data_IF_676092146524
#
_entry.id   IF_676092146524
#
_cell.length_a   1.000
_cell.length_b   1.000
_cell.length_c   1.000
_cell.angle_alpha   90.00
_cell.angle_beta   90.00
_cell.angle_gamma   90.00
#
_symmetry.space_group_name_H-M   'P 1'
#
loop_
_entity.id
_entity.type
_entity.pdbx_description
1 polymer ?
#
# COMPACT_ATOMS: atom_id res chain seq x y z
N UNK A 1 19.14 28.12 -19.08
CA UNK A 1 19.21 27.90 -20.57
C UNK A 1 19.53 26.69 -21.48
N UNK A 2 18.54 26.46 -22.30
CA UNK A 2 18.59 25.12 -23.35
C UNK A 2 20.07 25.02 -23.95
N UNK A 3 20.02 23.79 -23.87
CA UNK A 3 21.64 23.25 -24.52
C UNK A 3 21.53 23.40 -26.21
N UNK A 4 22.08 23.97 -26.56
CA UNK A 4 21.89 24.07 -28.05
C UNK A 4 21.50 22.48 -29.00
N UNK A 5 21.90 21.66 -28.42
CA UNK A 5 21.55 20.20 -29.32
C UNK A 5 20.25 19.93 -29.04
N UNK A 6 19.42 20.24 -28.40
CA UNK A 6 17.79 20.73 -27.94
C UNK A 6 16.75 21.80 -28.73
N UNK A 7 17.95 22.71 -29.55
CA UNK A 7 17.07 23.53 -30.37
C UNK A 7 15.93 22.62 -30.85
N UNK A 8 14.68 22.72 -31.13
CA UNK A 8 13.40 22.80 -31.65
C UNK A 8 13.63 21.10 -31.75
N UNK A 9 13.46 20.39 -30.03
CA UNK A 9 13.32 18.94 -29.95
C UNK A 9 12.35 18.66 -29.83
N UNK A 10 11.72 17.85 -30.38
CA UNK A 10 10.02 17.48 -29.73
C UNK A 10 10.10 17.06 -28.95
N UNK A 11 8.53 16.66 -28.17
CA UNK A 11 8.42 16.03 -26.88
C UNK A 11 8.32 14.69 -27.50
N UNK A 12 7.90 14.01 -28.58
CA UNK A 12 8.32 13.07 -28.43
C UNK A 12 9.72 12.26 -28.19
N UNK A 13 10.41 12.88 -29.08
CA UNK A 13 11.40 12.07 -28.58
C UNK A 13 12.38 12.62 -27.19
N UNK A 14 11.74 13.71 -26.49
CA UNK A 14 12.50 13.34 -25.36
C UNK A 14 11.40 12.81 -24.15
N UNK A 15 10.21 12.19 -24.95
CA UNK A 15 9.81 10.56 -23.98
C UNK A 15 10.48 9.65 -24.63
N UNK A 16 11.00 9.47 -25.96
CA UNK A 16 11.61 8.08 -25.34
C UNK A 16 13.29 8.30 -25.06
N UNK A 17 13.72 9.18 -24.86
CA UNK A 17 14.68 9.40 -24.11
C UNK A 17 14.44 9.64 -22.52
N UNK A 18 13.42 9.55 -21.92
CA UNK A 18 13.14 9.56 -20.42
C UNK A 18 12.93 8.27 -20.43
N UNK A 19 12.26 6.95 -21.29
CA UNK A 19 11.87 5.95 -21.30
C UNK A 19 13.27 5.20 -21.23
N UNK A 20 14.24 5.44 -22.24
CA UNK A 20 15.44 4.97 -22.11
C UNK A 20 16.33 5.10 -20.91
N UNK A 21 16.12 6.21 -20.33
CA UNK A 21 16.51 6.64 -19.38
C UNK A 21 16.08 5.81 -17.68
N UNK A 22 15.08 5.62 -17.65
CA UNK A 22 13.68 4.82 -16.69
C UNK A 22 14.31 3.55 -16.92
N UNK A 23 14.56 2.57 -17.85
CA UNK A 23 15.34 1.53 -18.13
C UNK A 23 16.74 1.16 -17.53
N UNK A 24 17.30 2.33 -18.06
CA UNK A 24 18.89 2.13 -17.69
C UNK A 24 18.88 2.21 -16.27
N UNK A 25 18.16 3.41 -15.68
CA UNK A 25 18.24 3.42 -13.79
C UNK A 25 17.29 2.24 -13.47
N UNK A 26 16.89 0.94 -14.36
CA UNK A 26 16.28 -0.05 -13.01
C UNK A 26 15.44 -0.12 -13.00
N UNK A 27 14.15 1.02 -13.24
CA UNK A 27 13.02 1.42 -13.01
C UNK A 27 12.44 -0.29 -13.00
N UNK A 28 11.11 -0.05 -12.22
CA UNK A 28 10.42 -1.68 -11.65
C UNK A 28 9.18 -1.50 -13.36
N UNK A 29 9.35 -2.22 -14.19
CA UNK A 29 8.40 -2.40 -15.79
C UNK A 29 6.86 -1.67 -15.41
N UNK A 30 6.21 -1.92 -14.32
CA UNK A 30 4.87 -1.27 -14.10
C UNK A 30 5.25 0.17 -13.48
N UNK A 31 6.53 0.75 -13.45
CA UNK A 31 6.44 2.13 -13.03
C UNK A 31 6.65 2.56 -14.24
N UNK A 32 7.48 1.74 -15.08
CA UNK A 32 7.80 2.57 -16.58
C UNK A 32 6.89 3.03 -17.24
N UNK A 33 5.83 1.42 -17.59
CA UNK A 33 4.19 1.61 -17.94
C UNK A 33 3.43 2.51 -17.70
N UNK A 34 3.97 3.38 -16.52
CA UNK A 34 2.75 3.92 -15.87
C UNK A 34 3.11 5.69 -16.13
N UNK A 35 4.55 6.03 -16.27
CA UNK A 35 5.41 7.07 -16.58
C UNK A 35 4.59 7.03 -17.89
N UNK A 36 5.10 6.11 -19.43
CA UNK A 36 5.16 6.28 -20.53
C UNK A 36 3.25 6.35 -20.46
N UNK A 37 2.37 5.62 -20.13
CA UNK A 37 0.90 5.68 -20.47
C UNK A 37 0.53 7.51 -19.65
N UNK A 38 1.25 8.31 -19.01
CA UNK A 38 0.71 9.61 -18.51
C UNK A 38 1.38 10.57 -19.74
N UNK A 39 2.59 10.52 -20.16
CA UNK A 39 3.19 10.68 -21.04
C UNK A 39 3.01 11.32 -22.29
N UNK A 40 2.78 10.25 -22.27
CA UNK A 40 1.89 9.43 -23.89
C UNK A 40 0.23 10.34 -23.98
N UNK A 41 -0.38 10.42 -23.23
CA UNK A 41 -1.78 10.83 -22.93
C UNK A 41 -1.60 12.40 -22.80
N UNK A 42 -0.51 13.19 -22.36
CA UNK A 42 0.00 14.30 -22.50
C UNK A 42 0.07 14.71 -23.98
N UNK A 43 0.84 14.09 -24.55
CA UNK A 43 1.59 14.19 -26.02
C UNK A 43 0.35 13.92 -27.10
N UNK A 44 -0.79 13.09 -27.07
CA UNK A 44 -1.77 12.92 -27.72
C UNK A 44 -2.75 14.40 -27.62
N UNK A 45 -2.83 15.07 -26.46
CA UNK A 45 -3.45 16.15 -26.56
C UNK A 45 -2.61 17.41 -26.76
N UNK A 46 -1.48 17.51 -26.64
CA UNK A 46 -0.45 19.24 -26.88
C UNK A 46 -0.21 18.53 -28.84
N UNK A 47 -0.33 17.72 -29.05
CA UNK A 47 0.00 17.22 -30.42
C UNK A 47 1.82 16.77 -30.29
N UNK A 48 2.26 15.75 -31.67
CA UNK A 48 3.60 15.32 -31.83
C UNK A 48 4.75 16.41 -32.29
N UNK A 49 4.12 17.26 -32.70
CA UNK A 49 5.03 18.37 -32.79
C UNK A 49 5.33 19.36 -31.89
N UNK A 50 4.81 19.43 -30.81
CA UNK A 50 4.94 20.16 -29.74
C UNK A 50 6.26 19.91 -28.90
N UNK A 51 6.99 21.28 -29.38
CA UNK A 51 8.45 21.41 -28.84
C UNK A 51 8.76 21.09 -27.11
N UNK A 52 9.91 20.61 -26.62
CA UNK A 52 9.88 20.80 -24.95
C UNK A 52 10.28 21.94 -24.58
N UNK A 53 10.57 22.75 -25.05
CA UNK A 53 10.31 24.28 -24.87
C UNK A 53 9.35 24.90 -24.78
N UNK A 54 7.95 24.87 -25.46
CA UNK A 54 6.79 24.97 -25.62
C UNK A 54 6.10 24.75 -24.24
N UNK A 55 6.59 23.46 -23.71
CA UNK A 55 5.79 23.30 -22.37
C UNK A 55 6.03 24.17 -20.83
N UNK A 56 4.97 24.84 -20.83
CA UNK A 56 5.20 25.85 -20.03
C UNK A 56 4.46 25.71 -18.62
N UNK A 57 4.16 26.73 -17.79
CA UNK A 57 3.25 26.18 -16.63
C UNK A 57 1.75 26.47 -17.04
N UNK A 58 1.76 27.29 -17.47
CA UNK A 58 0.18 27.61 -17.94
C UNK A 58 -0.09 26.71 -19.11
N UNK A 59 0.49 25.43 -20.40
CA UNK A 59 0.25 24.47 -21.10
C UNK A 59 -0.02 23.47 -20.17
N UNK A 60 0.67 23.52 -18.88
CA UNK A 60 0.33 22.10 -18.03
C UNK A 60 -1.20 22.54 -17.14
N UNK A 61 -1.25 23.85 -17.14
CA UNK A 61 -2.31 24.18 -15.67
C UNK A 61 -3.88 23.97 -17.24
N UNK A 62 -3.66 24.44 -18.44
CA UNK A 62 -4.54 23.74 -19.65
C UNK A 62 -5.06 22.60 -19.96
N UNK A 63 -3.82 21.98 -19.66
CA UNK A 63 -3.95 20.68 -19.98
C UNK A 63 -4.97 19.56 -18.34
N UNK A 64 -4.05 20.36 -16.86
CA UNK A 64 -5.35 19.64 -16.16
C UNK A 64 -6.77 20.00 -16.50
N UNK A 65 -7.08 21.79 -16.33
CA UNK A 65 -8.53 22.38 -16.82
C UNK A 65 -8.81 20.89 -17.65
N UNK A 66 -8.56 20.61 -19.18
CA UNK A 66 -8.85 19.84 -20.13
C UNK A 66 -9.31 18.63 -19.27
N UNK A 67 -8.79 17.98 -18.36
CA UNK A 67 -8.73 16.64 -17.74
C UNK A 67 -9.92 16.71 -16.65
N UNK A 68 -10.10 17.80 -16.51
CA UNK A 68 -11.30 18.39 -15.55
C UNK A 68 -12.43 18.27 -16.23
N UNK A 69 -12.50 19.26 -17.22
CA UNK A 69 -14.02 19.19 -18.29
C UNK A 69 -14.04 17.88 -18.68
N UNK A 70 -13.17 16.96 -18.75
CA UNK A 70 -13.13 15.52 -19.48
C UNK A 70 -13.45 14.46 -18.61
N UNK A 71 -14.21 15.27 -17.15
CA UNK A 71 -14.96 14.11 -16.09
C UNK A 71 -13.88 13.65 -14.95
N UNK A 72 -12.53 13.61 -15.15
CA UNK A 72 -11.56 12.93 -14.57
C UNK A 72 -11.89 13.80 -12.72
N UNK A 73 -11.96 12.80 -11.79
CA UNK A 73 -11.71 13.15 -10.45
C UNK A 73 -10.62 13.94 -10.29
N UNK A 74 -10.89 15.08 -9.50
CA UNK A 74 -9.60 16.14 -9.07
C UNK A 74 -8.30 15.26 -8.46
N UNK A 75 -8.15 14.13 -7.84
CA UNK A 75 -7.62 13.09 -7.31
C UNK A 75 -6.42 12.41 -8.65
N UNK A 76 -7.53 12.43 -9.58
CA UNK A 76 -6.97 11.36 -10.97
C UNK A 76 -5.72 12.46 -11.69
N UNK A 77 -6.40 13.65 -11.80
CA UNK A 77 -6.20 14.64 -12.56
C UNK A 77 -4.52 15.36 -11.45
N UNK A 78 -4.48 15.56 -10.28
CA UNK A 78 -3.42 15.65 -9.54
C UNK A 78 -2.37 14.86 -9.68
N UNK A 79 -2.73 13.15 -9.92
CA UNK A 79 -1.83 12.11 -9.99
C UNK A 79 -1.07 12.04 -11.83
N UNK A 80 -2.07 12.51 -12.48
CA UNK A 80 -1.82 13.02 -13.64
C UNK A 80 -0.51 13.66 -13.75
N UNK A 81 -0.79 15.17 -12.96
CA UNK A 81 0.44 16.30 -13.26
C UNK A 81 1.86 16.06 -12.27
N UNK A 82 1.33 15.17 -11.32
CA UNK A 82 2.81 14.78 -10.42
C UNK A 82 3.22 13.70 -10.96
N UNK A 83 2.69 13.00 -12.47
CA UNK A 83 3.90 11.86 -13.24
C UNK A 83 4.35 12.63 -14.25
N UNK A 84 3.89 13.55 -14.98
CA UNK A 84 4.46 14.61 -15.87
C UNK A 84 5.36 15.44 -15.58
N UNK A 85 4.98 15.59 -13.97
CA UNK A 85 6.23 16.35 -13.50
C UNK A 85 7.49 15.73 -13.69
N UNK A 86 7.87 14.24 -13.21
CA UNK A 86 8.75 13.82 -12.77
C UNK A 86 9.44 13.64 -14.49
N UNK A 87 8.71 13.91 -15.82
CA UNK A 87 9.03 14.37 -16.93
C UNK A 87 9.81 15.29 -17.19
N UNK A 88 8.75 16.58 -17.06
CA UNK A 88 9.31 17.83 -17.01
C UNK A 88 10.66 18.09 -16.22
N UNK A 89 11.20 17.45 -14.99
CA UNK A 89 12.00 17.62 -14.32
C UNK A 89 13.35 16.49 -14.78
N UNK A 90 13.02 15.64 -15.84
CA UNK A 90 14.10 14.98 -16.55
C UNK A 90 14.53 16.03 -17.41
N UNK A 91 13.57 16.66 -18.48
CA UNK A 91 13.32 17.34 -19.18
C UNK A 91 14.75 18.62 -18.78
N UNK A 92 14.28 19.30 -17.56
CA UNK A 92 14.75 20.51 -17.10
C UNK A 92 16.43 20.16 -16.78
N UNK A 93 16.25 18.64 -16.35
CA UNK A 93 17.84 18.41 -15.83
C UNK A 93 18.62 17.75 -16.92
N UNK A 94 18.16 17.62 -18.60
CA UNK A 94 18.94 17.80 -19.14
C UNK A 94 19.46 18.79 -20.04
N UNK A 95 18.74 20.00 -19.90
CA UNK A 95 18.79 21.14 -20.62
C UNK A 95 18.33 21.13 -21.68
N UNK A 96 16.74 20.78 -21.48
CA UNK A 96 16.22 20.74 -23.08
C UNK A 96 14.95 21.30 -22.64
N UNK A 97 14.66 22.18 -21.53
CA UNK A 97 14.11 23.28 -21.32
C UNK A 97 14.46 24.21 -19.92
N UNK A 98 14.12 25.04 -20.29
CA UNK A 98 13.88 25.83 -18.75
C UNK A 98 12.96 25.41 -17.96
N UNK A 99 13.69 25.95 -16.38
CA UNK A 99 13.06 25.49 -15.40
C UNK A 99 11.63 25.79 -15.26
N UNK A 100 10.40 25.11 -15.18
CA UNK A 100 8.97 25.67 -15.33
C UNK A 100 8.44 25.41 -13.25
N UNK A 101 7.60 26.12 -13.36
CA UNK A 101 6.78 25.87 -12.13
C UNK A 101 5.88 24.46 -12.53
N UNK A 102 5.35 23.89 -11.57
CA UNK A 102 4.24 22.28 -11.85
C UNK A 102 3.63 22.57 -11.33
N UNK A 103 2.52 23.25 -10.96
CA UNK A 103 1.48 23.62 -9.78
C UNK A 103 0.40 22.21 -10.36
N UNK A 104 0.50 21.57 -9.09
CA UNK A 104 -0.44 20.45 -8.74
C UNK A 104 -1.98 20.72 -8.40
N UNK A 105 -2.82 20.34 -8.70
CA UNK A 105 -4.11 20.57 -7.94
C UNK A 105 -4.49 19.69 -6.66
N UNK A 106 -5.02 20.60 -6.07
CA UNK A 106 -5.68 20.38 -4.63
C UNK A 106 -6.66 19.72 -4.41
N UNK A 107 -6.96 18.34 -3.94
CA UNK A 107 -8.01 17.53 -3.57
C UNK A 107 -8.07 16.95 -2.42
N UNK A 108 -8.91 17.02 -1.64
CA UNK A 108 -9.47 16.31 -0.71
C UNK A 108 -9.41 14.42 -0.31
N UNK A 109 -8.61 14.13 0.32
CA UNK A 109 -8.50 12.66 0.06
C UNK A 109 -9.42 12.46 1.16
N UNK A 110 -10.58 11.35 0.22
CA UNK A 110 -11.79 10.29 0.82
C UNK A 110 -10.71 9.41 1.72
N UNK A 111 -10.94 9.42 2.86
CA UNK A 111 -10.36 7.91 3.53
C UNK A 111 -11.58 6.92 3.41
N UNK A 112 -10.76 6.01 2.59
CA UNK A 112 -11.69 4.71 2.85
C UNK A 112 -11.44 4.11 3.87
N UNK A 113 -12.95 3.58 4.24
CA UNK A 113 -13.36 2.89 5.76
C UNK A 113 -12.97 1.76 5.23
N UNK A 114 -12.23 1.11 6.32
CA UNK A 114 -11.71 0.05 6.73
C UNK A 114 -13.22 -1.56 6.31
N UNK A 115 -12.80 -2.34 6.40
CA UNK A 115 -13.90 -3.28 6.40
C UNK A 115 -14.02 -3.15 7.91
N UNK A 116 -15.82 -3.23 8.49
CA UNK A 116 -16.45 -3.53 9.79
C UNK A 116 -15.89 -4.82 10.45
N UNK A 117 -16.44 -5.05 11.00
CA UNK A 117 -16.31 -6.43 12.09
C UNK A 117 -17.11 -7.30 11.29
N UNK A 118 -18.00 -6.80 11.22
CA UNK A 118 -19.12 -7.60 10.79
C UNK A 118 -19.38 -8.51 8.96
N UNK A 119 -18.55 -7.24 8.79
CA UNK A 119 -18.51 -7.52 7.13
C UNK A 119 -17.24 -8.81 7.04
N UNK A 120 -16.09 -8.59 8.14
CA UNK A 120 -14.70 -9.17 8.00
C UNK A 120 -15.59 -10.88 8.67
N UNK A 121 -16.50 -10.58 9.41
CA UNK A 121 -17.18 -11.60 10.01
C UNK A 121 -17.98 -12.82 9.11
N UNK A 122 -18.72 -11.76 8.15
CA UNK A 122 -19.35 -12.78 6.53
C UNK A 122 -17.99 -13.17 5.40
N UNK A 123 -16.68 -12.37 5.56
CA UNK A 123 -15.60 -12.94 4.39
C UNK A 123 -14.78 -13.75 5.03
N UNK A 124 -14.98 -14.36 6.76
CA UNK A 124 -14.04 -15.34 7.33
C UNK A 124 -14.83 -16.42 7.13
N UNK A 125 -16.05 -16.47 7.32
CA UNK A 125 -16.93 -17.72 7.72
C UNK A 125 -16.17 -19.12 5.73
N UNK A 126 -16.04 -20.17 6.81
CA UNK A 126 -15.24 -21.19 5.57
C UNK A 126 -16.20 -21.44 4.87
N UNK A 127 -16.22 -21.34 3.57
CA UNK A 127 -16.79 -21.72 2.33
C UNK A 127 -17.11 -23.61 2.64
N UNK A 128 -18.57 -23.76 2.52
CA UNK A 128 -18.99 -25.17 2.67
C UNK A 128 -19.29 -25.90 1.39
N UNK A 129 -18.96 -25.16 0.24
CA UNK A 129 -19.49 -25.14 -1.31
C UNK A 129 -17.84 -26.04 -1.81
N UNK A 130 -18.25 -26.54 -3.31
CA UNK A 130 -17.08 -27.19 -3.91
C UNK A 130 -16.31 -26.57 -4.46
N UNK A 131 -16.16 -24.91 -4.45
CA UNK A 131 -15.98 -24.34 -5.19
C UNK A 131 -14.18 -24.14 -4.69
N UNK A 132 -13.43 -24.34 -5.47
CA UNK A 132 -11.54 -24.01 -5.21
C UNK A 132 -11.59 -22.86 -4.81
N UNK A 133 -12.25 -21.76 -5.83
CA UNK A 133 -12.14 -20.34 -6.47
C UNK A 133 -12.39 -19.68 -4.89
N UNK A 134 -12.99 -20.18 -4.49
CA UNK A 134 -14.13 -19.76 -3.11
C UNK A 134 -13.15 -19.89 -1.59
N UNK A 135 -12.79 -21.09 -2.14
CA UNK A 135 -12.07 -21.76 -0.69
C UNK A 135 -10.40 -21.09 -0.59
N UNK A 136 -9.51 -20.69 -2.12
CA UNK A 136 -8.80 -20.01 -1.73
C UNK A 136 -8.63 -18.80 -1.61
N UNK A 137 -9.94 -17.93 -2.49
CA UNK A 137 -10.22 -16.86 -1.80
C UNK A 137 -10.43 -16.24 -0.35
N UNK A 138 -10.96 -17.46 0.45
CA UNK A 138 -11.20 -16.94 1.61
C UNK A 138 -9.76 -17.52 2.50
N UNK A 139 -8.91 -18.18 2.22
CA UNK A 139 -7.44 -18.34 2.57
C UNK A 139 -6.35 -16.92 2.28
N UNK A 140 -6.84 -16.58 0.84
CA UNK A 140 -6.58 -15.46 1.16
C UNK A 140 -6.59 -14.23 1.88
N UNK A 141 -7.80 -14.09 1.71
CA UNK A 141 -8.57 -13.15 2.84
C UNK A 141 -8.42 -13.21 4.30
N UNK A 142 -8.18 -14.29 4.73
CA UNK A 142 -7.94 -15.01 6.19
C UNK A 142 -6.20 -14.53 6.31
N UNK A 143 -5.19 -14.41 4.84
CA UNK A 143 -3.88 -14.31 5.25
C UNK A 143 -3.67 -12.49 5.12
N UNK A 144 -4.55 -11.79 4.17
CA UNK A 144 -4.27 -10.45 4.39
C UNK A 144 -5.00 -9.99 5.61
N UNK A 145 -6.05 -10.71 6.09
CA UNK A 145 -6.55 -9.79 7.43
C UNK A 145 -5.57 -10.29 8.24
N UNK A 146 -4.82 -11.21 8.56
CA UNK A 146 -4.18 -11.52 9.57
C UNK A 146 -2.77 -10.96 9.68
N UNK A 147 -1.81 -10.52 8.61
CA UNK A 147 -0.73 -9.98 7.80
C UNK A 147 -0.71 -8.84 7.60
N UNK A 148 -1.89 -8.23 7.04
CA UNK A 148 -1.60 -7.02 6.22
C UNK A 148 -0.86 -6.54 4.63
N UNK A 149 -0.03 -7.72 3.73
CA UNK A 149 0.52 -8.50 3.39
C UNK A 149 0.32 -7.17 2.05
N UNK A 150 1.21 -7.37 1.37
CA UNK A 150 0.19 -6.27 -0.32
C UNK A 150 0.14 -7.32 -1.15
N UNK A 151 -0.71 -7.17 -2.02
CA UNK A 151 -1.32 -8.19 -3.04
C UNK A 151 -0.07 -8.96 -4.25
N UNK A 152 1.05 -7.39 -4.39
CA UNK A 152 1.97 -8.04 -4.80
C UNK A 152 2.98 -9.45 -4.45
N UNK A 153 2.92 -9.51 -3.03
CA UNK A 153 3.86 -10.06 -2.03
C UNK A 153 3.36 -11.19 -2.25
N UNK A 154 2.06 -11.29 -1.77
CA UNK A 154 0.88 -12.35 -1.35
C UNK A 154 1.14 -13.44 -2.54
N UNK A 155 0.86 -12.84 -4.13
CA UNK A 155 0.76 -13.83 -5.45
C UNK A 155 2.16 -14.33 -5.41
N UNK A 156 3.43 -13.77 -4.45
CA UNK A 156 4.79 -14.48 -4.87
C UNK A 156 4.99 -15.39 -3.77
N UNK A 157 3.81 -15.50 -2.91
CA UNK A 157 4.79 -16.73 -2.15
C UNK A 157 4.52 -18.41 -2.48
N UNK A 158 5.74 -18.94 -2.33
CA UNK A 158 5.74 -20.83 -2.68
C UNK A 158 5.41 -21.19 -1.27
N UNK A 159 4.74 -22.29 -1.19
CA UNK A 159 4.69 -23.33 -0.66
C UNK A 159 5.98 -23.66 0.69
N UNK A 160 6.62 -23.72 0.20
CA UNK A 160 8.21 -24.01 0.95
C UNK A 160 8.67 -22.72 1.38
N UNK A 161 8.33 -21.27 1.52
CA UNK A 161 8.32 -20.42 2.07
C UNK A 161 7.59 -20.18 3.20
N UNK A 162 6.60 -21.15 3.34
CA UNK A 162 5.49 -20.87 4.55
C UNK A 162 5.84 -21.85 5.52
N UNK A 163 7.11 -21.86 6.45
CA UNK A 163 7.20 -22.44 7.53
C UNK A 163 6.15 -22.69 8.71
N UNK A 164 4.93 -23.74 8.98
CA UNK A 164 4.17 -23.50 9.80
C UNK A 164 4.35 -23.78 11.13
N UNK A 165 5.47 -25.03 11.42
CA UNK A 165 6.50 -25.60 12.47
C UNK A 165 6.52 -24.41 13.27
N UNK A 166 8.02 -22.98 12.60
CA UNK A 166 8.80 -22.76 13.24
C UNK A 166 7.45 -21.30 13.57
N UNK A 167 6.41 -21.21 12.55
CA UNK A 167 5.88 -20.14 12.60
C UNK A 167 6.22 -18.36 12.19
N UNK A 168 6.74 -19.61 10.91
CA UNK A 168 7.80 -18.17 9.35
C UNK A 168 7.20 -18.16 8.23
N UNK A 169 6.77 -16.70 7.70
CA UNK A 169 6.48 -17.08 5.97
C UNK A 169 7.68 -16.31 5.67
N UNK A 170 8.94 -16.98 4.75
CA UNK A 170 9.49 -16.20 4.16
C UNK A 170 8.89 -15.02 3.25
N UNK A 171 9.45 -13.92 2.75
CA UNK A 171 9.07 -12.84 1.88
C UNK A 171 10.23 -12.82 0.74
N UNK A 172 10.42 -13.61 0.45
CA UNK A 172 11.42 -13.26 -1.22
C UNK A 172 11.09 -12.09 -2.23
N UNK A 173 9.91 -11.75 -2.24
CA UNK A 173 9.37 -10.89 -3.25
C UNK A 173 8.40 -9.72 -2.58
N UNK A 174 9.16 -8.54 -2.35
CA UNK A 174 8.20 -7.37 -1.84
C UNK A 174 9.16 -5.92 -2.69
N UNK A 175 8.10 -4.78 -2.46
CA UNK A 175 8.23 -3.63 -3.37
C UNK A 175 9.62 -3.19 -2.75
N UNK A 176 10.19 -3.26 -1.65
CA UNK A 176 11.31 -2.48 -0.90
C UNK A 176 12.84 -3.48 -1.43
N UNK A 177 12.40 -4.80 -2.38
CA UNK A 177 13.49 -5.46 -2.76
C UNK A 177 14.39 -5.92 -1.73
N UNK A 178 13.54 -5.82 -0.32
CA UNK A 178 14.28 -6.34 0.86
C UNK A 178 13.88 -8.09 1.62
N UNK A 179 14.52 -8.87 1.64
CA UNK A 179 13.90 -10.52 2.38
C UNK A 179 13.45 -10.03 3.36
N UNK A 180 12.57 -10.89 4.31
CA UNK A 180 12.44 -10.57 5.34
C UNK A 180 11.50 -11.80 5.84
N UNK A 181 11.41 -12.58 7.19
CA UNK A 181 10.47 -13.26 7.90
C UNK A 181 9.48 -12.34 8.16
N UNK A 182 8.23 -13.23 8.29
CA UNK A 182 6.61 -12.75 8.90
C UNK A 182 6.23 -13.40 9.96
N UNK A 183 6.24 -13.71 10.97
CA UNK A 183 5.52 -14.11 11.95
C UNK A 183 3.99 -14.11 11.60
N UNK A 184 3.66 -15.69 11.67
CA UNK A 184 2.17 -15.48 11.29
C UNK A 184 1.56 -15.54 12.54
N UNK A 185 0.60 -15.60 13.05
CA UNK A 185 -0.40 -15.70 14.07
C UNK A 185 -0.84 -17.48 13.87
N UNK A 186 -0.92 -17.96 15.07
CA UNK A 186 -1.47 -19.28 15.48
C UNK A 186 -2.69 -19.86 14.55
N UNK A 187 -3.11 -18.67 14.69
CA UNK A 187 -4.24 -19.10 13.32
C UNK A 187 -4.40 -18.96 12.58
N UNK A 188 -3.49 -18.18 11.36
CA UNK A 188 -3.52 -18.09 9.86
C UNK A 188 -2.54 -19.49 10.03
N UNK A 189 -1.83 -19.71 10.48
CA UNK A 189 -0.78 -21.07 10.43
C UNK A 189 -2.13 -22.09 10.09
N UNK A 190 -3.21 -22.47 11.24
CA UNK A 190 -4.33 -23.26 11.01
C UNK A 190 -4.93 -23.02 9.53
N UNK A 191 -5.21 -22.10 9.62
CA UNK A 191 -6.11 -21.95 7.96
C UNK A 191 -4.75 -22.60 6.71
N UNK A 192 -3.85 -21.70 6.77
CA UNK A 192 -2.76 -22.60 5.59
C UNK A 192 -2.72 -23.91 5.74
N UNK A 193 -2.68 -24.70 6.70
CA UNK A 193 -2.36 -25.80 6.72
C UNK A 193 -3.52 -26.34 6.19
N UNK A 194 -4.69 -26.78 6.46
CA UNK A 194 -6.14 -26.78 5.91
C UNK A 194 -6.17 -26.01 4.54
N UNK A 195 -5.67 -25.29 4.45
CA UNK A 195 -5.34 -24.83 2.70
C UNK A 195 -4.80 -25.58 1.37
N UNK A 196 -3.54 -25.33 2.27
CA UNK A 196 -2.40 -25.85 1.53
C UNK A 196 -2.80 -28.03 1.35
N UNK A 197 -3.01 -28.59 2.28
CA UNK A 197 -3.81 -30.09 2.54
C UNK A 197 -4.84 -30.20 1.48
N UNK A 198 -5.93 -29.37 2.24
CA UNK A 198 -7.06 -29.82 0.74
C UNK A 198 -7.01 -29.57 -0.44
N UNK A 199 -5.61 -28.22 -1.16
CA UNK A 199 -5.57 -27.98 -2.17
C UNK A 199 -4.33 -28.79 -2.98
N UNK A 200 -4.32 -29.37 -2.23
CA UNK A 200 -2.73 -30.87 -2.63
C UNK A 200 -1.96 -30.01 -3.10
N UNK A 201 -0.96 -28.82 -2.36
CA UNK A 201 -0.45 -27.86 -3.22
C UNK A 201 1.25 -28.67 -2.78
N UNK A 202 1.92 -28.61 -3.33
CA UNK A 202 3.37 -29.31 -3.37
C UNK A 202 4.40 -27.60 -2.80
N UNK A 203 5.56 -28.28 -2.36
CA UNK A 203 6.10 -27.18 -1.61
C UNK A 203 6.58 -26.02 -2.85
N UNK A 204 6.89 -26.86 -4.43
CA UNK A 204 7.70 -25.23 -5.32
C UNK A 204 6.65 -24.87 -5.63
N UNK A 205 4.84 -24.95 -5.62
CA UNK A 205 3.68 -24.47 -6.04
C UNK A 205 3.72 -23.04 -5.59
N UNK A 206 3.22 -22.51 -6.12
CA UNK A 206 2.51 -21.19 -5.10
C UNK A 206 1.20 -21.30 -4.54
N UNK A 207 1.62 -20.32 -3.30
CA UNK A 207 0.40 -20.74 -2.08
C UNK A 207 -0.62 -20.37 -2.46
N UNK A 208 -1.35 -19.47 -3.35
CA UNK A 208 -2.38 -18.97 -4.24
C UNK A 208 -1.91 -19.12 -5.56
N UNK A 209 -1.97 -20.37 -6.19
CA UNK A 209 -2.17 -20.54 -7.62
C UNK A 209 -3.23 -20.35 -8.09
N UNK A 210 -3.15 -19.60 -9.37
CA UNK A 210 -4.11 -20.12 -11.29
C UNK A 210 -4.58 -21.42 -10.85
N UNK A 211 -6.02 -22.03 -11.07
CA UNK A 211 -6.34 -23.52 -11.52
C UNK A 211 -5.53 -23.84 -12.16
N UNK A 212 -4.88 -23.31 -13.35
CA UNK A 212 -3.15 -24.11 -13.83
C UNK A 212 -1.87 -24.44 -12.93
N UNK A 213 -2.10 -24.12 -11.47
CA UNK A 213 -1.04 -24.49 -11.13
C UNK A 213 -0.59 -23.06 -10.92
N UNK A 214 -0.07 -22.20 -12.29
CA UNK A 214 0.75 -21.40 -12.34
C UNK A 214 0.36 -19.97 -11.39
N UNK A 215 1.71 -18.76 -11.38
CA UNK A 215 1.22 -17.46 -10.40
C UNK A 215 0.09 -16.94 -10.63
N UNK A 216 -0.79 -17.03 -9.62
CA UNK A 216 -2.02 -16.15 -9.74
C UNK A 216 -1.80 -14.12 -10.24
N UNK A 217 -2.51 -14.17 -11.20
CA UNK A 217 -2.07 -12.67 -11.93
C UNK A 217 -3.01 -11.96 -11.01
N UNK A 218 -2.23 -10.55 -10.95
CA UNK A 218 -3.09 -9.51 -9.57
C UNK A 218 -4.46 -9.23 -10.13
N UNK A 219 -5.05 -8.93 -11.51
CA UNK A 219 -6.06 -8.80 -12.13
C UNK A 219 -6.91 -9.79 -11.64
N UNK A 220 -6.67 -10.70 -11.62
CA UNK A 220 -7.20 -12.49 -11.46
C UNK A 220 -7.54 -12.78 -10.21
N UNK A 221 -6.62 -12.07 -9.31
CA UNK A 221 -7.17 -12.12 -7.84
C UNK A 221 -7.87 -10.75 -7.31
N UNK A 222 -7.84 -9.82 -7.92
CA UNK A 222 -8.85 -8.49 -7.84
C UNK A 222 -10.34 -9.36 -8.03
N UNK A 223 -10.41 -9.61 -8.97
CA UNK A 223 -11.97 -10.12 -9.79
C UNK A 223 -12.34 -11.35 -9.04
N UNK A 224 -11.18 -12.26 -8.92
CA UNK A 224 -11.91 -13.15 -7.44
C UNK A 224 -12.45 -13.08 -6.18
N UNK A 225 -11.80 -11.93 -5.67
CA UNK A 225 -11.79 -11.38 -3.84
C UNK A 225 -13.21 -10.27 -4.19
N UNK A 226 -13.47 -9.82 -5.39
CA UNK A 226 -14.62 -9.08 -5.94
C UNK A 226 -15.65 -9.68 -5.96
N UNK A 227 -15.37 -10.76 -6.50
CA UNK A 227 -17.01 -11.64 -6.82
C UNK A 227 -16.98 -12.24 -5.22
N UNK A 228 -16.10 -13.06 -4.64
CA UNK A 228 -16.24 -13.27 -2.93
C UNK A 228 -16.89 -12.95 -2.31
N UNK A 229 -16.33 -11.39 -2.32
CA UNK A 229 -16.96 -10.61 -1.26
C UNK A 229 -18.40 -10.46 -1.55
N UNK A 230 -18.82 -10.22 -2.77
CA UNK A 230 -20.38 -9.68 -3.31
C UNK A 230 -20.99 -11.14 -2.91
N UNK A 231 -20.73 -11.91 -3.28
CA UNK A 231 -21.39 -13.53 -3.18
C UNK A 231 -21.47 -13.64 -1.62
N UNK A 232 -20.78 -12.75 -0.56
CA UNK A 232 -21.33 -12.99 0.51
C UNK A 232 -21.98 -11.21 1.77
N UNK A 233 -22.37 -10.60 0.49
CA UNK A 233 -23.06 -9.23 0.63
C UNK A 233 -22.21 -8.10 1.36
N UNK A 234 -21.25 -8.05 0.90
CA UNK A 234 -20.43 -7.16 1.33
C UNK A 234 -19.70 -6.39 -0.01
N UNK A 235 -20.50 -5.04 -0.04
CA UNK A 235 -19.63 -4.83 -1.27
C UNK A 235 -18.68 -3.76 -1.25
N UNK A 236 -17.95 -3.64 0.19
CA UNK A 236 -16.44 -3.27 -0.02
C UNK A 236 -15.68 -4.65 -0.86
N UNK A 237 -14.93 -4.22 -1.93
CA UNK A 237 -13.93 -5.40 -2.96
C UNK A 237 -12.38 -5.33 -2.84
N UNK A 238 -12.34 -4.06 -2.46
CA UNK A 238 -10.52 -3.43 -2.86
C UNK A 238 -9.59 -4.74 -1.59
N UNK A 239 -8.72 -5.03 -2.11
CA UNK A 239 -8.09 -5.86 -1.46
C UNK A 239 -7.17 -5.14 -0.48
N UNK A 240 -7.01 -3.70 -0.77
CA UNK A 240 -6.31 -3.13 -0.12
C UNK A 240 -6.86 -2.46 1.56
N UNK A 241 -7.91 -2.55 1.26
CA UNK A 241 -8.66 -2.54 2.67
C UNK A 241 -8.74 -3.36 3.38
N UNK A 242 -8.12 -4.82 2.99
CA UNK A 242 -7.77 -5.41 4.60
C UNK A 242 -6.47 -5.60 5.12
N UNK A 243 -5.59 -4.57 4.24
CA UNK A 243 -4.53 -4.12 5.39
C UNK A 243 -4.46 -2.86 5.83
N UNK A 244 -5.93 -2.11 5.37
CA UNK A 244 -6.01 -0.80 6.57
C UNK A 244 -7.12 -1.53 7.84
N UNK A 245 -7.90 -2.48 7.80
CA UNK A 245 -8.58 -3.22 8.67
C UNK A 245 -7.16 -4.00 9.50
N UNK A 246 -5.91 -4.39 9.08
CA UNK A 246 -5.34 -4.93 9.80
C UNK A 246 -4.72 -3.97 10.99
N UNK A 247 -4.28 -3.06 9.61
CA UNK A 247 -3.70 -1.62 10.55
C UNK A 247 -4.24 -0.78 11.72
N UNK A 248 -5.61 -0.83 11.53
CA UNK A 248 -6.48 -0.72 12.12
C UNK A 248 -6.57 -1.29 13.36
N UNK A 249 -7.08 -2.77 13.40
CA UNK A 249 -7.24 -3.55 14.44
C UNK A 249 -6.04 -3.68 15.32
N UNK A 250 -4.38 -3.53 14.46
CA UNK A 250 -3.42 -3.53 14.86
C UNK A 250 -2.93 -2.28 16.27
N UNK A 251 -3.45 -1.08 16.02
CA UNK A 251 -3.92 0.10 16.93
C UNK A 251 -4.62 0.12 17.92
N UNK A 252 -6.11 -0.75 17.60
CA UNK A 252 -7.22 -0.56 18.49
C UNK A 252 -6.92 -1.45 19.61
N UNK A 253 -5.98 -2.67 19.04
CA UNK A 253 -5.54 -3.21 20.21
C UNK A 253 -3.77 -3.00 21.13
N UNK A 254 -4.22 -2.19 21.05
CA UNK A 254 -2.62 -1.71 22.15
C UNK A 254 -0.96 -2.05 20.71
N UNK A 255 -1.36 -2.20 19.84
CA UNK A 255 -0.17 -2.59 18.87
C UNK A 255 1.01 -1.36 18.83
N UNK A 256 2.53 -1.50 18.59
CA UNK A 256 3.14 -0.66 18.62
C UNK A 256 3.17 0.13 17.31
N UNK A 257 3.46 1.11 16.75
CA UNK A 257 3.66 1.68 15.50
C UNK A 257 4.99 1.55 14.88
N UNK A 258 6.03 1.85 15.25
CA UNK A 258 7.16 0.69 14.90
C UNK A 258 6.93 -0.17 14.62
N UNK A 259 6.46 -1.16 15.35
CA UNK A 259 5.99 -2.67 14.94
C UNK A 259 5.39 -2.57 13.79
N UNK A 260 4.18 -1.93 14.19
CA UNK A 260 3.61 -2.29 13.24
C UNK A 260 4.05 -1.46 11.43
N UNK A 261 5.00 -0.54 11.37
CA UNK A 261 6.14 -0.18 10.15
C UNK A 261 6.53 -1.54 9.77
N UNK A 262 7.20 -1.80 10.62
CA UNK A 262 8.11 -2.94 10.04
C UNK A 262 7.37 -4.51 10.03
N UNK A 263 6.07 -4.75 10.00
CA UNK A 263 4.90 -5.66 9.81
C UNK A 263 4.57 -5.25 8.62
N UNK A 264 4.23 -4.07 8.19
CA UNK A 264 3.87 -3.77 6.62
C UNK A 264 4.69 -3.20 5.92
N UNK A 265 6.07 -2.97 6.02
CA UNK A 265 6.89 -2.45 5.35
C UNK A 265 6.68 -0.79 4.72
N UNK A 266 6.54 0.09 5.69
CA UNK A 266 5.85 1.34 5.16
C UNK A 266 7.85 1.77 5.27
N UNK A 267 8.23 2.63 3.98
CA UNK A 267 9.21 3.36 4.18
C UNK A 267 9.31 4.43 5.11
N UNK A 268 8.43 5.43 5.09
CA UNK A 268 7.77 6.39 6.22
C UNK A 268 6.73 5.70 7.09
N UNK A 269 7.32 6.28 8.51
CA UNK A 269 6.57 6.05 9.49
C UNK A 269 5.38 7.13 9.61
N UNK A 270 5.39 7.95 8.83
CA UNK A 270 4.30 8.97 8.47
C UNK A 270 2.95 8.56 8.36
N UNK A 271 3.29 7.36 7.25
CA UNK A 271 2.25 6.23 6.75
C UNK A 271 1.49 5.57 7.72
N UNK A 272 2.12 4.82 8.97
CA UNK A 272 1.88 4.20 9.79
C UNK A 272 1.04 5.30 10.79
N UNK A 273 1.38 6.41 11.03
CA UNK A 273 0.74 7.48 11.96
C UNK A 273 -0.43 7.89 11.62
N UNK A 274 -0.73 7.82 10.59
CA UNK A 274 -2.21 8.18 9.70
C UNK A 274 -3.13 7.33 10.47
N UNK A 275 -2.62 5.65 10.97
CA UNK A 275 -3.59 4.85 11.62
C UNK A 275 -3.86 5.34 12.84
N UNK A 276 -2.83 5.52 13.97
CA UNK A 276 -2.29 5.99 14.65
C UNK A 276 -3.49 7.24 15.17
N UNK A 277 -3.31 8.26 14.68
CA UNK A 277 -3.86 9.42 14.71
C UNK A 277 -5.78 9.55 14.43
N UNK A 278 -6.09 8.57 13.96
CA UNK A 278 -6.65 7.80 13.49
C UNK A 278 -7.85 6.94 14.46
N UNK A 279 -7.13 6.24 14.76
CA UNK A 279 -7.42 5.28 15.63
C UNK A 279 -6.92 5.29 17.27
N UNK A 280 -6.06 5.89 17.63
CA UNK A 280 -5.45 5.64 18.84
C UNK A 280 -7.17 5.76 19.75
N UNK A 281 -7.21 5.07 20.67
CA UNK A 281 -8.23 5.66 21.82
C UNK A 281 -7.43 6.55 22.64
N UNK A 282 -8.14 7.18 23.16
CA UNK A 282 -7.98 8.44 24.19
C UNK A 282 -6.57 8.34 24.91
N UNK A 283 -5.08 9.21 25.14
CA UNK A 283 -4.14 9.46 25.37
C UNK A 283 -4.42 8.68 26.77
N UNK A 284 -5.56 9.18 27.38
CA UNK A 284 -6.04 8.77 29.12
C UNK A 284 -5.85 7.60 29.47
N UNK A 285 -6.66 6.84 28.85
CA UNK A 285 -6.03 5.18 29.18
C UNK A 285 -4.47 4.78 28.98
N UNK A 286 -3.81 5.35 28.23
CA UNK A 286 -2.56 4.87 28.06
C UNK A 286 -1.63 5.87 29.56
N UNK A 287 -1.87 6.74 30.21
CA UNK A 287 -0.92 7.68 30.99
C UNK A 287 -1.29 7.05 32.01
N UNK A 288 -2.52 6.03 32.48
CA UNK A 288 -2.77 5.38 33.78
C UNK A 288 -1.79 4.26 34.03
N UNK A 289 -1.55 3.62 32.63
CA UNK A 289 -0.59 2.17 32.57
C UNK A 289 0.80 2.78 32.83
N UNK A 290 1.07 4.23 31.53
CA UNK A 290 2.54 3.77 31.57
C UNK A 290 3.02 5.09 32.70
N UNK A 291 2.53 6.05 32.91
CA UNK A 291 2.46 7.30 34.26
C UNK A 291 3.96 6.95 35.04
N UNK A 292 4.97 7.00 34.83
CA UNK A 292 5.81 6.84 35.75
C UNK A 292 5.59 6.95 37.17
N UNK A 293 4.74 8.16 37.87
CA UNK A 293 4.19 7.77 39.38
C UNK A 293 3.38 6.93 39.73
N UNK A 294 2.86 6.63 38.54
CA UNK A 294 1.85 5.20 39.17
C UNK A 294 2.88 3.75 39.39
N UNK A 295 4.18 3.62 38.68
CA UNK A 295 4.98 2.50 39.05
C UNK A 295 5.75 2.74 40.06
N UNK A 296 6.00 4.15 40.72
CA UNK A 296 6.82 4.57 41.50
C UNK A 296 5.61 4.46 43.26
N UNK A 297 4.56 4.32 43.02
CA UNK A 297 3.54 4.46 43.88
C UNK A 297 3.30 3.07 44.46
N UNK A 298 3.83 1.83 43.15
CA UNK A 298 3.51 0.43 44.11
C UNK A 298 5.16 0.22 45.03
N UNK A 299 6.09 0.85 44.88
CA UNK A 299 7.13 0.98 45.76
C UNK A 299 7.34 1.57 46.81
N UNK A 300 6.58 2.84 46.96
CA UNK A 300 6.36 3.19 48.78
C UNK A 300 5.31 2.62 49.49
N UNK A 301 4.87 1.84 48.74
CA UNK A 301 3.77 0.85 49.83
C UNK A 301 4.51 0.28 50.79
N UNK A 302 5.34 -0.38 50.53
CA UNK A 302 6.72 -1.32 50.90
C UNK A 302 7.24 -0.89 52.32
N UNK A 303 7.81 0.36 52.60
CA UNK A 303 8.40 1.09 53.59
C UNK A 303 7.83 1.92 54.55
N UNK A 304 7.08 1.04 55.80
CA UNK A 304 6.30 1.44 56.71
C UNK A 304 7.11 2.62 57.38
N UNK A 305 6.43 3.54 57.32
CA UNK A 305 6.12 4.41 59.10
C UNK A 305 5.42 6.00 58.31
N UNK A 306 4.21 6.11 58.80
CA UNK A 306 3.40 7.16 58.92
C UNK A 306 4.02 8.04 59.72
N UNK A 307 5.08 9.58 59.27
CA UNK A 307 5.09 10.66 60.33
C UNK A 307 3.78 11.47 59.87
N UNK A 308 3.21 11.62 61.20
CA UNK A 308 1.95 12.70 61.47
C UNK A 308 2.49 13.53 61.28
N UNK A 309 1.66 14.18 60.38
CA UNK A 309 2.12 15.96 59.74
C UNK A 309 1.25 16.71 61.43
N UNK A 310 1.84 17.15 62.30
CA UNK A 310 1.51 18.41 62.94
C UNK A 310 1.26 19.38 62.42
N UNK A 311 -0.17 19.81 62.73
CA UNK A 311 -0.85 20.80 62.13
C UNK A 311 -0.36 22.18 62.61
N UNK A 312 0.29 23.02 62.16
CA UNK A 312 1.35 24.47 62.50
C UNK A 312 -0.46 24.78 62.04
N UNK A 313 -1.09 26.10 62.94
CA UNK A 313 -1.77 26.95 62.93
C UNK A 313 -0.90 27.94 63.11
#
# INVERSE_FOLDING_TARGET
MIKEKYQNYSVVRAAADFYRHNEIKGLAQDSIKTYTGYVEKFIEWCGTETLVSDITTDLLEEYAEYKMDSGNKPVSVATNIRHLRVFVRFCEKRGMMERIEVTIPKYEKELKEPYTDEEMALLLIRPKGESWVDYRCWAMINYFFATGQRLSTVVNIKVKDVDLINKQVFLSWNKDKIQKYLPPSTQICKVLQEYIYISRLEPEDYLFPEATGKQLHKRSCQDSIKYYNKSRGVEKTSIHLFRHTFAKNYIINGGNAAKLQKLLAHKSIETTMKYVNLYSKDISNDLDMLNPLDNFGKYSQSTGKRRKMESVY
#
